data_IF_859849695174
#
_entry.id   IF_859849695174
#
_cell.length_a   1.000
_cell.length_b   1.000
_cell.length_c   1.000
_cell.angle_alpha   90.00
_cell.angle_beta   90.00
_cell.angle_gamma   90.00
#
_symmetry.space_group_name_H-M   'P 1'
#
loop_
_entity.id
_entity.type
_entity.pdbx_description
1 polymer ?
#
# COMPACT_ATOMS: atom_id res chain seq x y z
N UNK A 1 26.28 -0.35 2.43
CA UNK A 1 25.05 -0.03 1.69
C UNK A 1 23.90 0.13 2.23
N UNK A 2 23.80 0.10 3.56
CA UNK A 2 22.67 -0.47 4.81
C UNK A 2 22.33 0.81 5.54
N UNK A 3 22.95 1.83 5.79
CA UNK A 3 22.92 2.92 6.72
C UNK A 3 21.71 3.38 6.46
N UNK A 4 21.07 3.79 5.46
CA UNK A 4 19.86 4.79 4.97
C UNK A 4 18.83 4.09 5.08
N UNK A 5 19.11 2.86 4.62
CA UNK A 5 18.08 1.46 4.65
C UNK A 5 17.42 1.15 6.29
N UNK A 6 18.22 0.75 6.53
CA UNK A 6 17.71 0.79 8.13
C UNK A 6 17.30 2.11 8.84
N UNK A 7 17.99 3.20 8.94
CA UNK A 7 17.28 4.35 9.02
C UNK A 7 16.00 4.49 8.54
N UNK A 8 15.49 4.66 7.51
CA UNK A 8 14.02 4.49 6.90
C UNK A 8 13.06 3.52 7.37
N UNK A 9 13.97 2.58 7.47
CA UNK A 9 12.60 1.78 8.44
C UNK A 9 12.46 1.39 9.76
N UNK A 10 13.62 2.43 10.27
CA UNK A 10 13.02 2.24 11.99
C UNK A 10 12.32 3.94 12.28
N UNK A 11 12.34 4.84 10.82
CA UNK A 11 11.52 5.91 10.80
C UNK A 11 10.09 5.40 10.54
N UNK A 12 9.81 4.56 9.62
CA UNK A 12 8.68 3.86 8.90
C UNK A 12 8.02 3.36 10.03
N UNK A 13 8.16 2.13 10.54
CA UNK A 13 7.81 1.88 12.12
C UNK A 13 7.64 2.58 12.87
N UNK A 14 8.35 3.99 13.30
CA UNK A 14 8.21 5.07 14.28
C UNK A 14 7.06 5.53 13.80
N UNK A 15 6.78 5.49 12.60
CA UNK A 15 5.30 6.15 11.80
C UNK A 15 6.32 8.06 11.99
N UNK A 16 7.65 7.85 11.91
CA UNK A 16 8.12 9.32 12.20
C UNK A 16 8.39 10.16 10.91
N UNK A 17 7.18 10.76 10.42
CA UNK A 17 6.86 11.65 9.41
C UNK A 17 8.05 12.59 8.71
N UNK A 18 8.54 13.20 9.91
CA UNK A 18 9.37 14.41 9.80
C UNK A 18 10.49 14.32 9.45
N UNK A 19 11.52 12.64 9.93
CA UNK A 19 12.45 12.08 9.74
C UNK A 19 12.51 11.47 8.46
N UNK A 20 11.20 10.66 7.81
CA UNK A 20 11.08 10.35 6.59
C UNK A 20 11.37 11.52 5.22
N UNK A 21 10.40 12.72 5.67
CA UNK A 21 10.52 13.81 4.51
C UNK A 21 12.14 14.45 4.70
N UNK A 22 12.27 14.57 5.67
CA UNK A 22 13.49 14.82 5.59
C UNK A 22 15.56 14.11 4.92
N UNK A 23 14.86 12.91 4.96
CA UNK A 23 15.65 11.75 4.22
C UNK A 23 15.37 11.67 2.47
N UNK A 24 14.08 12.04 2.44
CA UNK A 24 13.29 12.13 1.15
C UNK A 24 14.08 13.31 0.23
N UNK A 25 13.84 14.19 1.43
CA UNK A 25 14.59 15.95 0.47
C UNK A 25 16.13 15.71 -0.01
N UNK A 26 16.65 14.86 1.50
CA UNK A 26 18.50 14.84 1.16
C UNK A 26 18.16 13.83 -0.33
N UNK A 27 17.65 13.51 -0.64
CA UNK A 27 17.50 12.39 -2.10
C UNK A 27 17.68 10.48 -1.93
N UNK A 28 17.39 10.17 -0.86
CA UNK A 28 16.49 8.93 -0.68
C UNK A 28 15.67 8.56 -1.68
N UNK A 29 15.71 8.01 -2.94
CA UNK A 29 15.31 7.52 -3.69
C UNK A 29 13.65 6.37 -3.39
N UNK A 30 12.24 7.51 -3.36
CA UNK A 30 11.08 6.95 -2.91
C UNK A 30 10.68 5.11 -3.49
N UNK A 31 11.37 5.09 -4.60
CA UNK A 31 11.46 3.75 -5.28
C UNK A 31 12.47 2.65 -5.03
N UNK A 32 13.36 3.54 -3.86
CA UNK A 32 14.66 2.27 -3.12
C UNK A 32 13.77 0.87 -3.33
N UNK A 33 14.79 0.00 -3.66
CA UNK A 33 14.38 -1.63 -3.97
C UNK A 33 12.87 -2.01 -4.46
N UNK A 34 12.85 -1.28 -5.58
CA UNK A 34 11.48 -1.73 -6.33
C UNK A 34 10.17 -1.27 -5.31
N UNK A 35 10.23 -0.35 -4.48
CA UNK A 35 9.45 0.46 -3.80
C UNK A 35 9.48 -0.28 -2.61
N UNK A 36 10.45 -1.23 -1.89
CA UNK A 36 10.23 -1.13 -0.32
C UNK A 36 9.87 -0.23 0.51
N UNK A 37 10.42 1.29 0.15
CA UNK A 37 9.55 2.08 1.58
C UNK A 37 8.25 1.98 1.56
N UNK A 38 7.71 2.12 0.59
CA UNK A 38 6.17 2.03 0.43
C UNK A 38 5.33 0.72 0.63
N UNK A 39 5.54 -0.47 0.51
CA UNK A 39 4.89 -2.12 0.55
C UNK A 39 5.42 -1.91 1.84
N UNK A 40 6.82 -1.54 2.41
CA UNK A 40 6.99 -1.73 3.81
C UNK A 40 5.97 -1.20 4.80
N UNK A 41 5.62 0.45 4.88
CA UNK A 41 4.27 1.25 5.31
C UNK A 41 2.89 0.31 5.14
N UNK A 42 3.02 0.38 3.80
CA UNK A 42 1.53 -1.09 3.84
C UNK A 42 1.29 -1.70 4.43
N UNK A 43 1.81 -2.82 4.64
CA UNK A 43 2.31 -3.66 5.28
C UNK A 43 1.70 -3.71 6.70
N UNK A 44 2.67 -2.24 7.62
CA UNK A 44 2.16 -2.03 8.76
C UNK A 44 0.77 -1.12 9.04
N UNK A 45 0.31 -1.37 7.98
CA UNK A 45 -0.84 -0.15 7.44
C UNK A 45 -0.80 1.09 8.02
N UNK A 46 0.22 2.10 7.73
CA UNK A 46 0.52 3.49 7.91
C UNK A 46 0.11 4.22 6.82
N UNK A 47 -1.28 4.09 7.01
CA UNK A 47 -1.52 5.30 5.50
C UNK A 47 -0.86 7.05 5.48
N UNK A 48 -0.95 7.38 6.41
CA UNK A 48 -0.38 8.90 6.53
C UNK A 48 1.12 8.63 5.90
N UNK A 49 1.79 7.53 5.86
CA UNK A 49 3.36 7.24 5.29
C UNK A 49 3.44 7.19 3.76
N UNK A 50 2.36 6.02 3.58
CA UNK A 50 1.81 5.56 2.21
C UNK A 50 1.57 6.92 1.91
N UNK A 51 0.65 7.76 1.94
CA UNK A 51 0.19 8.60 1.52
C UNK A 51 1.73 9.90 1.26
N UNK A 52 2.49 9.86 2.12
CA UNK A 52 3.55 10.72 2.07
C UNK A 52 4.57 10.06 1.10
N UNK A 53 5.14 8.88 1.08
CA UNK A 53 5.39 8.63 0.32
C UNK A 53 4.99 8.49 -1.69
N UNK A 54 3.63 8.55 -2.05
CA UNK A 54 2.94 8.91 -2.94
C UNK A 54 3.17 10.30 -3.38
N UNK A 55 3.45 10.79 -2.23
CA UNK A 55 3.24 12.69 -2.81
C UNK A 55 4.88 12.99 -2.93
N UNK A 56 5.57 11.98 -2.94
CA UNK A 56 7.12 12.17 -3.41
C UNK A 56 7.18 11.27 -4.34
N UNK A 57 6.52 10.20 -5.13
CA UNK A 57 6.73 9.88 -6.16
C UNK A 57 7.00 8.68 -6.12
N UNK A 58 6.95 7.98 -4.92
CA UNK A 58 6.95 6.47 -5.13
C UNK A 58 5.90 6.02 -6.06
N UNK A 59 5.86 4.41 -6.48
CA UNK A 59 5.07 4.17 -7.24
C UNK A 59 3.83 3.16 -6.70
N UNK A 60 2.79 3.55 -6.49
CA UNK A 60 1.55 3.07 -5.37
C UNK A 60 1.42 1.41 -6.15
N UNK A 61 2.02 1.04 -7.46
CA UNK A 61 1.79 -0.15 -7.58
C UNK A 61 2.89 -1.02 -7.29
N UNK A 62 4.14 -0.72 -6.69
CA UNK A 62 5.11 -1.62 -6.09
C UNK A 62 4.44 -2.81 -5.85
N UNK A 63 5.65 -4.01 -6.36
CA UNK A 63 5.51 -5.63 -5.81
C UNK A 63 6.28 -5.93 -5.01
N UNK A 64 6.01 -6.63 -4.36
CA UNK A 64 7.33 -7.38 -3.52
C UNK A 64 7.76 -8.70 -4.50
N UNK A 65 8.64 -9.18 -2.97
CA UNK A 65 9.23 -10.27 -4.27
C UNK A 65 8.14 -11.60 -4.15
N UNK A 66 7.03 -11.60 -3.43
CA UNK A 66 6.46 -12.13 -3.68
C UNK A 66 4.80 -12.20 -4.72
N UNK A 67 5.15 -11.15 -5.33
CA UNK A 67 4.33 -10.41 -6.16
C UNK A 67 2.61 -9.55 -5.68
N UNK A 68 3.06 -9.64 -4.13
CA UNK A 68 2.01 -9.10 -3.72
C UNK A 68 2.30 -7.03 -3.89
N UNK A 69 1.26 -6.45 -4.24
CA UNK A 69 1.26 -5.67 -4.72
C UNK A 69 1.04 -4.23 -3.12
N UNK A 70 1.47 -2.95 -3.34
CA UNK A 70 1.08 -2.25 -2.21
C UNK A 70 -0.40 -2.46 -1.61
N UNK A 71 -1.73 -2.28 -2.14
CA UNK A 71 -2.89 -2.35 -1.91
C UNK A 71 -3.05 -3.52 -1.31
N UNK A 72 -2.26 -4.75 -2.39
CA UNK A 72 -2.70 -6.10 -0.99
C UNK A 72 -2.34 -6.58 0.14
N UNK A 73 -1.30 -5.46 0.43
CA UNK A 73 -0.17 -5.60 1.89
C UNK A 73 -0.66 -4.70 2.56
N UNK A 74 -1.22 -3.64 2.36
CA UNK A 74 -2.36 -2.73 2.71
C UNK A 74 -3.39 -3.79 3.41
N UNK A 75 -4.24 -4.26 2.87
CA UNK A 75 -5.49 -4.98 3.05
C UNK A 75 -5.16 -6.34 3.73
N UNK A 76 -3.88 -6.52 3.79
CA UNK A 76 -3.07 -8.01 4.33
C UNK A 76 -3.13 -6.90 6.04
N UNK A 77 -2.32 -5.94 6.40
CA UNK A 77 -2.30 -5.28 7.41
C UNK A 77 -3.33 -5.51 8.37
N UNK A 78 -4.56 -5.36 7.67
CA UNK A 78 -5.84 -5.61 8.49
C UNK A 78 -6.21 -4.10 9.33
N UNK A 79 -5.16 -3.36 9.21
CA UNK A 79 -5.34 -1.68 10.25
C UNK A 79 -5.82 -0.85 9.51
N UNK A 80 -6.75 -0.06 10.33
CA UNK A 80 -6.88 1.67 9.98
C UNK A 80 -7.82 1.65 8.67
N UNK A 81 -8.49 0.69 8.39
CA UNK A 81 -9.30 0.82 7.20
C UNK A 81 -11.00 1.33 7.37
N UNK A 82 -11.34 1.24 8.90
CA UNK A 82 -12.67 1.95 9.15
C UNK A 82 -12.56 3.57 9.24
N UNK A 83 -11.22 4.07 8.44
CA UNK A 83 -11.10 5.52 8.00
C UNK A 83 -11.17 6.08 6.78
N UNK A 84 -10.90 7.00 6.42
CA UNK A 84 -10.67 6.93 4.86
C UNK A 84 -9.14 7.34 4.40
N UNK A 85 -8.60 7.10 5.64
CA UNK A 85 -7.00 6.92 5.08
C UNK A 85 -5.82 6.36 4.44
N UNK A 86 -6.11 5.05 3.37
CA UNK A 86 -6.53 4.85 2.27
C UNK A 86 -7.31 5.29 0.92
N UNK A 87 -7.68 6.27 0.80
CA UNK A 87 -8.19 7.31 -0.47
C UNK A 87 -7.05 7.21 -1.28
N UNK A 88 -6.19 8.01 -0.79
CA UNK A 88 -4.90 8.28 -1.79
C UNK A 88 -4.15 7.34 -2.81
N UNK A 89 -4.61 5.92 -2.34
CA UNK A 89 -3.71 4.55 -2.49
C UNK A 89 -5.06 4.33 -3.69
N UNK A 90 -6.14 4.36 -3.16
CA UNK A 90 -7.09 3.58 -3.50
C UNK A 90 -7.59 4.06 -4.67
N UNK A 91 -7.08 5.25 -4.63
CA UNK A 91 -7.50 6.71 -6.37
C UNK A 91 -6.38 6.08 -7.26
N UNK A 92 -5.14 5.87 -7.12
CA UNK A 92 -4.14 5.49 -7.50
C UNK A 92 -4.49 3.95 -8.25
N UNK A 93 -5.67 3.66 -7.96
CA UNK A 93 -6.06 1.99 -8.71
C UNK A 93 -7.01 1.90 -9.67
N UNK A 94 -6.66 1.10 -10.77
CA UNK A 94 -7.48 0.70 -11.53
C UNK A 94 -8.39 -0.56 -10.88
N UNK A 95 -9.39 -0.91 -11.99
CA UNK A 95 -10.21 -1.50 -11.70
C UNK A 95 -10.08 -3.29 -11.03
N UNK A 96 -8.95 -3.74 -12.53
CA UNK A 96 -8.28 -4.99 -12.04
C UNK A 96 -7.58 -4.85 -10.77
N UNK A 97 -6.74 -3.94 -10.25
CA UNK A 97 -5.76 -3.79 -8.99
C UNK A 97 -6.96 -3.64 -7.79
N UNK A 98 -7.83 -3.14 -7.93
CA UNK A 98 -9.30 -2.82 -7.02
C UNK A 98 -9.88 -4.43 -6.94
N UNK A 99 -10.13 -5.39 -7.82
CA UNK A 99 -10.38 -6.40 -7.63
C UNK A 99 -9.50 -7.54 -6.84
N UNK A 100 -7.96 -7.21 -7.14
CA UNK A 100 -7.41 -8.30 -6.63
C UNK A 100 -7.02 -7.74 -5.17
N UNK A 101 -7.21 -6.74 -4.87
CA UNK A 101 -7.74 -6.09 -3.27
C UNK A 101 -8.32 -6.44 -2.91
N UNK A 102 -9.99 -6.25 -3.04
CA UNK A 102 -10.64 -7.31 -3.30
C UNK A 102 -10.39 -8.32 -2.73
N UNK A 103 -10.15 -9.08 -3.91
CA UNK A 103 -10.12 -10.57 -3.17
C UNK A 103 -9.04 -11.41 -2.11
N UNK A 104 -8.13 -10.53 -2.14
CA UNK A 104 -7.33 -10.40 -0.51
C UNK A 104 -8.10 -10.04 0.25
N UNK A 105 -8.95 -9.28 0.29
CA UNK A 105 -9.50 -8.53 1.84
C UNK A 105 -10.66 -10.37 2.20
N UNK A 106 -11.11 -10.56 0.98
CA UNK A 106 -12.03 -11.73 1.24
C UNK A 106 -11.32 -13.09 2.33
N UNK A 107 -10.09 -13.05 1.79
CA UNK A 107 -9.45 -14.09 2.33
C UNK A 107 -8.89 -13.93 3.04
N UNK A 108 -8.69 -12.60 4.14
CA UNK A 108 -7.95 -12.51 5.48
C UNK A 108 -9.36 -11.88 6.11
N UNK A 109 -10.48 -11.77 5.34
CA UNK A 109 -12.05 -11.55 6.37
C UNK A 109 -11.80 -10.44 6.88
N UNK A 110 -11.31 -9.29 5.51
CA UNK A 110 -10.71 -7.99 5.89
C UNK A 110 -12.52 -7.19 5.43
N UNK A 111 -12.99 -7.32 6.39
CA UNK A 111 -14.56 -6.96 5.97
C UNK A 111 -14.47 -4.93 5.54
N UNK A 112 -13.88 -4.08 6.76
CA UNK A 112 -13.50 -2.86 6.53
C UNK A 112 -12.47 -2.19 5.33
N UNK A 113 -11.97 -3.30 4.62
CA UNK A 113 -11.34 -3.47 3.70
C UNK A 113 -12.09 -3.26 2.53
N UNK A 114 -12.68 -4.15 2.01
CA UNK A 114 -13.01 -4.73 1.39
C UNK A 114 -14.67 -3.98 1.10
N UNK A 115 -15.01 -3.19 1.93
CA UNK A 115 -16.23 -2.25 1.95
C UNK A 115 -16.20 -0.97 1.12
N UNK A 116 -14.22 -0.41 2.21
CA UNK A 116 -13.93 0.80 1.44
C UNK A 116 -13.78 0.24 -0.39
N UNK A 117 -13.33 -0.74 -0.24
CA UNK A 117 -12.76 -0.65 -2.20
C UNK A 117 -13.75 -1.35 -2.76
N UNK A 118 -15.17 -1.61 -2.26
CA UNK A 118 -16.51 -1.52 -3.24
C UNK A 118 -16.69 0.12 -3.35
N UNK A 119 -16.96 0.43 -2.20
CA UNK A 119 -17.21 2.23 -2.57
C UNK A 119 -16.55 2.85 -3.12
N UNK A 120 -15.60 2.55 -4.36
CA UNK A 120 -14.89 3.10 -5.12
C UNK A 120 -15.91 3.10 -6.16
N UNK A 121 -16.85 2.26 -6.54
CA UNK A 121 -17.62 2.23 -7.37
C UNK A 121 -16.90 1.73 -8.56
N UNK A 122 -15.50 1.27 -8.79
CA UNK A 122 -14.46 1.04 -9.99
C UNK A 122 -14.39 -0.49 -9.81
N UNK A 123 -14.19 -1.20 -8.32
CA UNK A 123 -14.09 -2.50 -8.34
C UNK A 123 -14.88 -3.04 -9.10
N UNK A 124 -14.87 -4.03 -10.06
CA UNK A 124 -15.58 -4.70 -10.93
C UNK A 124 -15.71 -6.18 -9.93
N UNK A 125 -16.75 -6.80 -9.07
CA UNK A 125 -16.46 -8.38 -8.25
C UNK A 125 -17.46 -8.96 -9.57
N UNK A 126 -17.81 -8.64 -10.04
CA UNK A 126 -18.63 -9.75 -10.79
C UNK A 126 -17.56 -10.17 -12.24
N UNK A 127 -16.11 -10.37 -11.56
CA UNK A 127 -15.19 -11.19 -12.86
C UNK A 127 -15.69 -12.72 -11.74
N UNK A 128 -16.38 -13.64 -12.72
CA UNK A 128 -16.49 -15.10 -13.36
C UNK A 128 -15.15 -15.48 -12.66
N UNK A 129 -15.09 -16.54 -11.02
CA UNK A 129 -13.97 -17.19 -11.08
C UNK A 129 -14.23 -18.24 -11.99
N UNK A 130 -14.14 -18.19 -12.93
CA UNK A 130 -13.30 -19.24 -13.50
C UNK A 130 -12.08 -19.18 -13.68
N UNK A 131 -11.19 -20.16 -12.90
CA UNK A 131 -10.33 -20.71 -13.33
C UNK A 131 -10.02 -20.90 -14.40
N UNK A 132 -8.88 -20.24 -15.21
CA UNK A 132 -8.12 -20.60 -16.47
C UNK A 132 -7.05 -20.69 -15.82
N UNK A 133 -6.34 -22.00 -16.05
CA UNK A 133 -6.46 -23.15 -16.10
C UNK A 133 -5.34 -24.04 -15.99
#
# INVERSE_FOLDING_TARGET
MDRHKEKMRNFILSNNEREIIELLQNGFDPNFENGWPIRLAARYGLHSIVKLFIQFGANPHALSEAGASTLQLAVYSGLQWDTDGWTDLLSCCDSSQLADGAAVAIIFNNVAALSKIIQTGRCNTNIPTTLTG
#
